data_IF_202175377786
#
_entry.id   IF_202175377786
#
_cell.length_a   1.000
_cell.length_b   1.000
_cell.length_c   1.000
_cell.angle_alpha   90.00
_cell.angle_beta   90.00
_cell.angle_gamma   90.00
#
_symmetry.space_group_name_H-M   'P 1'
#
loop_
_entity.id
_entity.type
_entity.pdbx_description
1 polymer ?
#
# COMPACT_ATOMS: atom_id res chain seq x y z
N UNK A 1 -14.57 2.66 -7.32
CA UNK A 1 -13.55 3.65 -8.77
C UNK A 1 -12.16 3.97 -7.86
N UNK A 2 -11.02 4.36 -8.79
CA UNK A 2 -10.25 4.76 -8.17
C UNK A 2 -9.26 6.11 -9.12
N UNK A 3 -10.30 6.77 -9.81
CA UNK A 3 -9.81 8.11 -10.63
C UNK A 3 -10.04 9.32 -9.66
N UNK A 4 -9.15 9.84 -10.31
CA UNK A 4 -9.00 11.46 -9.56
C UNK A 4 -9.01 12.68 -10.86
N UNK A 5 -9.61 13.64 -10.51
CA UNK A 5 -8.99 14.57 -11.56
C UNK A 5 -7.86 15.09 -11.70
N UNK A 6 -7.12 15.71 -12.70
CA UNK A 6 -5.62 16.40 -12.40
C UNK A 6 -4.78 16.92 -11.45
N UNK A 7 -6.21 18.47 -11.15
CA UNK A 7 -6.17 19.30 -10.05
C UNK A 7 -5.63 18.93 -8.22
N UNK A 8 -5.83 17.32 -8.64
CA UNK A 8 -5.18 17.10 -6.76
C UNK A 8 -3.80 16.05 -7.00
N UNK A 9 -3.29 16.13 -8.39
CA UNK A 9 -1.78 15.91 -7.91
C UNK A 9 -0.78 17.33 -6.77
N UNK A 10 0.49 16.45 -6.53
CA UNK A 10 0.44 15.15 -6.09
C UNK A 10 -0.42 14.20 -5.80
N UNK A 11 -0.79 13.17 -6.02
CA UNK A 11 -1.67 12.40 -4.84
C UNK A 11 -1.34 11.16 -4.91
N UNK A 12 -1.07 11.07 -3.50
CA UNK A 12 -0.40 9.28 -2.98
C UNK A 12 -1.60 8.08 -2.72
N UNK A 13 -1.31 6.71 -3.32
CA UNK A 13 -2.77 6.05 -3.02
C UNK A 13 -2.05 5.32 -1.87
N UNK A 14 -2.48 5.06 -0.61
CA UNK A 14 -2.32 4.32 0.35
C UNK A 14 -2.92 2.94 0.55
N UNK A 15 -2.42 2.30 0.28
CA UNK A 15 -2.68 0.56 0.59
C UNK A 15 -2.82 0.05 2.12
N UNK A 16 -3.87 -0.86 2.44
CA UNK A 16 -3.91 -1.49 3.74
C UNK A 16 -3.86 -2.88 3.73
N UNK A 17 -2.88 -3.78 3.86
CA UNK A 17 -3.04 -5.22 3.81
C UNK A 17 -1.39 -5.90 4.50
N UNK A 18 -1.65 -7.15 4.66
CA UNK A 18 -0.66 -7.85 4.88
C UNK A 18 -0.08 -8.68 4.55
N UNK A 19 -0.43 -9.47 3.42
CA UNK A 19 -0.39 -10.22 2.30
C UNK A 19 0.65 -9.92 0.75
N UNK A 20 1.73 -10.06 0.99
CA UNK A 20 2.47 -9.72 -0.45
C UNK A 20 1.74 -10.04 -1.77
N UNK A 21 1.42 -11.17 -2.01
CA UNK A 21 0.63 -11.03 -2.98
C UNK A 21 -0.40 -10.31 -3.32
N UNK A 22 -1.60 -10.07 -2.50
CA UNK A 22 -2.23 -8.86 -2.75
C UNK A 22 -2.04 -7.48 -2.71
N UNK A 23 -0.73 -7.43 -2.08
CA UNK A 23 -0.61 -6.10 -2.41
C UNK A 23 -0.18 -5.67 -3.58
N UNK A 24 0.77 -6.53 -3.86
CA UNK A 24 1.26 -6.59 -5.36
C UNK A 24 0.13 -6.50 -6.28
N UNK A 25 -0.91 -7.23 -6.59
CA UNK A 25 -2.19 -6.73 -7.31
C UNK A 25 -2.80 -5.49 -7.07
N UNK A 26 -2.81 -4.98 -5.90
CA UNK A 26 -3.12 -3.54 -5.54
C UNK A 26 -2.45 -2.74 -5.74
N UNK A 27 -1.15 -2.87 -5.92
CA UNK A 27 -0.19 -1.61 -6.61
C UNK A 27 -0.21 -1.94 -8.16
N UNK A 28 -0.23 -2.42 -8.78
CA UNK A 28 -0.42 -2.72 -10.06
C UNK A 28 -1.64 -2.16 -10.41
N UNK A 29 -2.74 -2.22 -9.50
CA UNK A 29 -4.18 -1.70 -10.48
C UNK A 29 -4.19 -0.12 -10.04
N UNK A 30 -3.53 0.06 -8.61
CA UNK A 30 -3.39 1.58 -8.56
C UNK A 30 -2.35 2.39 -9.37
N UNK A 31 -1.33 1.96 -10.11
CA UNK A 31 -0.61 2.28 -10.79
C UNK A 31 -1.20 2.53 -12.00
N UNK A 32 -1.77 2.01 -12.71
CA UNK A 32 -2.92 1.89 -13.99
C UNK A 32 -3.49 3.38 -13.42
N UNK A 33 -4.50 4.08 -12.54
CA UNK A 33 -5.11 5.40 -12.04
C UNK A 33 -3.93 6.27 -12.04
N UNK A 34 -2.94 6.46 -12.28
CA UNK A 34 -1.55 7.35 -12.24
C UNK A 34 -1.55 8.08 -11.36
N UNK A 35 -1.66 7.48 -9.93
CA UNK A 35 -1.28 7.89 -8.63
C UNK A 35 0.89 8.40 -9.08
N UNK A 36 0.74 9.16 -7.98
CA UNK A 36 2.49 9.59 -8.40
C UNK A 36 3.42 8.68 -7.10
N UNK A 37 2.50 8.11 -6.04
CA UNK A 37 3.42 7.33 -5.27
C UNK A 37 2.35 6.37 -4.51
N UNK A 38 2.77 5.26 -4.27
CA UNK A 38 2.30 4.43 -3.78
C UNK A 38 2.75 4.14 -2.16
N UNK A 39 1.74 3.95 -1.31
CA UNK A 39 2.28 3.97 -0.13
C UNK A 39 1.66 3.29 1.11
N UNK A 40 2.63 2.08 1.75
CA UNK A 40 1.74 0.69 2.50
C UNK A 40 1.57 1.58 4.13
N UNK A 41 0.30 1.04 4.57
CA UNK A 41 0.17 1.79 6.00
C UNK A 41 0.24 0.61 7.11
N UNK A 42 1.56 1.07 7.40
CA UNK A 42 2.21 0.60 8.75
C UNK A 42 1.81 1.32 10.37
N UNK A 43 1.51 2.27 10.10
CA UNK A 43 1.04 3.26 11.21
C UNK A 43 -0.13 3.06 12.08
N UNK A 44 -1.27 2.87 11.11
CA UNK A 44 -2.62 3.12 11.96
C UNK A 44 -2.97 1.85 13.07
N UNK A 45 -3.10 2.43 14.33
CA UNK A 45 -2.95 1.79 15.82
C UNK A 45 -4.88 1.19 15.61
N UNK A 46 -5.66 1.51 14.85
CA UNK A 46 -7.21 1.21 15.34
C UNK A 46 -7.49 -0.19 15.32
N UNK A 47 -8.11 -0.94 16.22
CA UNK A 47 -8.32 -2.26 16.25
C UNK A 47 -8.83 -3.15 15.17
N UNK A 48 -9.87 -2.49 14.32
CA UNK A 48 -10.31 -2.32 13.17
C UNK A 48 -9.31 -2.96 11.98
N UNK A 49 -7.89 -2.31 12.57
CA UNK A 49 -7.23 -2.94 10.89
C UNK A 49 -5.79 -3.48 11.88
N UNK A 50 -5.42 -3.27 13.04
CA UNK A 50 -4.66 -3.80 14.03
C UNK A 50 -4.77 -5.19 14.22
N UNK A 51 -5.82 -5.14 14.50
CA UNK A 51 -7.30 -6.87 15.25
C UNK A 51 -7.08 -6.88 14.25
N UNK A 52 -8.46 -7.11 13.61
CA UNK A 52 -9.41 -7.94 12.60
C UNK A 52 -8.32 -7.99 11.12
N UNK A 53 -7.84 -6.93 10.75
CA UNK A 53 -7.16 -6.64 9.47
C UNK A 53 -5.60 -6.79 9.56
N UNK A 54 -5.10 -7.15 10.67
CA UNK A 54 -4.01 -7.31 10.57
C UNK A 54 -2.36 -6.50 10.06
N UNK A 55 -3.22 -5.25 9.86
CA UNK A 55 -2.45 -4.40 9.17
C UNK A 55 -2.23 -3.00 9.94
N UNK A 56 -1.00 -2.37 9.62
CA UNK A 56 -0.82 -1.06 10.59
C UNK A 56 -0.01 -1.14 10.89
N UNK A 57 -0.48 -0.90 12.48
CA UNK A 57 0.97 -0.06 13.49
C UNK A 57 1.05 -1.64 14.08
N UNK A 58 0.40 -2.85 13.94
CA UNK A 58 0.37 -3.95 14.12
C UNK A 58 1.59 -4.68 12.83
N UNK A 59 2.21 -4.23 11.65
CA UNK A 59 2.87 -4.59 11.05
C UNK A 59 4.57 -4.05 11.70
N UNK A 60 4.57 -3.04 12.38
CA UNK A 60 5.73 -2.81 12.97
C UNK A 60 6.23 -4.03 13.90
N UNK A 61 5.25 -4.83 14.03
CA UNK A 61 6.15 -5.77 15.36
C UNK A 61 6.77 -7.15 14.16
N UNK A 62 6.96 -7.22 12.99
CA UNK A 62 6.66 -7.93 11.66
C UNK A 62 7.68 -7.58 10.63
N UNK A 63 9.20 -6.39 11.30
CA UNK A 63 9.62 -5.75 10.27
C UNK A 63 10.07 -6.93 8.69
N UNK A 64 10.38 -8.03 8.88
CA UNK A 64 10.68 -8.56 7.70
C UNK A 64 9.21 -8.89 6.84
N UNK A 65 8.07 -9.32 7.19
CA UNK A 65 6.43 -9.01 6.43
C UNK A 65 6.32 -7.96 5.97
N UNK A 66 7.18 -6.96 6.28
CA UNK A 66 6.75 -5.31 5.80
C UNK A 66 7.85 -5.65 4.58
N UNK A 67 9.01 -5.87 4.97
CA UNK A 67 10.17 -5.94 4.08
C UNK A 67 9.38 -6.82 2.58
N UNK A 68 9.20 -7.34 3.11
CA UNK A 68 8.34 -8.47 1.70
C UNK A 68 7.17 -7.92 1.12
N UNK A 69 6.52 -7.48 2.29
CA UNK A 69 5.42 -6.28 1.44
C UNK A 69 5.77 -5.73 0.34
N UNK A 70 6.64 -4.46 0.83
CA UNK A 70 7.53 -3.29 0.50
C UNK A 70 7.96 -4.29 -0.96
N UNK A 71 8.69 -4.97 -0.76
CA UNK A 71 9.43 -5.81 -2.06
C UNK A 71 8.60 -6.42 -3.26
N UNK A 72 7.71 -6.71 -2.55
CA UNK A 72 6.23 -7.10 -3.81
C UNK A 72 5.37 -6.57 -4.16
N UNK A 73 5.50 -5.07 -3.58
CA UNK A 73 4.72 -3.83 -4.47
C UNK A 73 5.83 -3.40 -5.06
N UNK A 74 6.52 -2.83 -4.56
CA UNK A 74 7.90 -2.18 -5.67
C UNK A 74 7.94 -3.32 -6.65
N UNK A 75 8.18 -4.13 -6.96
CA UNK A 75 8.08 -5.17 -8.10
C UNK A 75 7.08 -4.67 -9.19
N UNK A 76 5.51 -4.67 -8.47
CA UNK A 76 4.57 -4.47 -9.46
C UNK A 76 4.34 -2.98 -9.89
N UNK A 77 4.91 -1.30 -9.17
CA UNK A 77 5.04 -0.80 -9.37
C UNK A 77 5.45 0.25 -10.42
N UNK A 78 5.88 -0.69 -11.69
CA UNK A 78 6.17 -0.08 -12.40
C UNK A 78 6.97 1.08 -12.70
N UNK A 79 7.43 1.59 -11.70
CA UNK A 79 8.56 2.92 -11.57
C UNK A 79 7.65 3.92 -10.91
N UNK A 80 6.58 3.78 -10.58
CA UNK A 80 6.01 4.61 -9.59
C UNK A 80 7.03 3.59 -8.11
N UNK A 81 7.36 5.23 -7.27
CA UNK A 81 7.56 5.39 -6.06
C UNK A 81 7.27 4.37 -4.79
N UNK A 82 7.09 3.70 -4.35
CA UNK A 82 6.29 2.78 -3.03
C UNK A 82 7.22 2.96 -1.97
#
# INVERSE_FOLDING_TARGET
FLWFPPEQRPLVCQLGGSDPATLAAATALAVQYGYDEINLNCGCPSDRVAGAGCFGAALMLQPQLVADCMAAMAAAAQGTPV
#
